data_IF_866859848803
#
_entry.id   IF_866859848803
#
_cell.length_a   1.000
_cell.length_b   1.000
_cell.length_c   1.000
_cell.angle_alpha   90.00
_cell.angle_beta   90.00
_cell.angle_gamma   90.00
#
_symmetry.space_group_name_H-M   'P 1'
#
loop_
_entity.id
_entity.type
_entity.pdbx_description
1 polymer ?
#
# COMPACT_ATOMS: atom_id res chain seq x y z
N UNK A 1 2.99 24.87 1.92
CA UNK A 1 2.45 23.50 1.75
C UNK A 1 2.55 23.13 0.42
N UNK A 2 3.42 22.45 -0.43
CA UNK A 2 3.21 22.01 -1.15
C UNK A 2 2.85 20.57 -1.93
N UNK A 3 1.24 20.90 -2.26
CA UNK A 3 0.37 20.21 -2.59
C UNK A 3 1.40 19.10 -3.74
N UNK A 4 2.16 18.27 -3.79
CA UNK A 4 2.79 17.14 -4.39
C UNK A 4 1.45 17.08 -5.27
N UNK A 5 1.75 16.99 -6.80
CA UNK A 5 0.52 16.55 -7.54
C UNK A 5 0.11 14.96 -6.90
N UNK A 6 1.08 14.22 -6.80
CA UNK A 6 0.89 13.00 -6.32
C UNK A 6 0.08 12.73 -5.00
N UNK A 7 0.29 13.56 -4.04
CA UNK A 7 -0.91 13.66 -3.28
C UNK A 7 -2.50 13.35 -3.65
N UNK A 8 -2.36 13.73 -4.92
CA UNK A 8 -4.11 13.73 -5.56
C UNK A 8 -4.16 12.17 -5.97
N UNK A 9 -3.68 11.00 -6.03
CA UNK A 9 -3.61 9.51 -5.71
C UNK A 9 -4.17 9.44 -4.76
N UNK A 10 -4.38 9.99 -3.64
CA UNK A 10 -4.61 9.50 -2.52
C UNK A 10 -6.27 9.55 -2.36
N UNK A 11 -6.78 10.83 -3.34
CA UNK A 11 -7.93 10.92 -3.31
C UNK A 11 -8.82 9.52 -4.27
N UNK A 12 -8.31 9.15 -5.01
CA UNK A 12 -8.43 7.91 -5.83
C UNK A 12 -9.15 6.88 -5.16
N UNK A 13 -8.71 6.40 -3.89
CA UNK A 13 -9.85 5.21 -2.95
C UNK A 13 -10.61 6.13 -2.26
N UNK A 14 -10.89 6.90 -1.87
CA UNK A 14 -11.30 8.16 -0.91
C UNK A 14 -12.44 8.37 -1.83
N UNK A 15 -12.78 8.30 -2.63
CA UNK A 15 -13.65 8.91 -4.14
C UNK A 15 -14.18 7.07 -4.42
N UNK A 16 -13.71 6.76 -4.36
CA UNK A 16 -14.06 4.96 -4.54
C UNK A 16 -15.04 4.55 -3.67
N UNK A 17 -14.84 4.61 -2.31
CA UNK A 17 -15.27 3.95 -1.34
C UNK A 17 -16.32 5.21 -1.05
N UNK A 18 -16.13 6.52 -1.25
CA UNK A 18 -17.51 7.36 -0.58
C UNK A 18 -18.30 7.18 -2.04
N UNK A 19 -18.07 6.81 -3.02
CA UNK A 19 -18.79 7.03 -4.01
C UNK A 19 -19.51 5.06 -4.18
N UNK A 20 -19.52 4.47 -3.51
CA UNK A 20 -20.05 3.26 -3.42
C UNK A 20 -21.20 2.81 -3.53
N UNK A 21 -22.32 3.69 -3.16
CA UNK A 21 -23.65 3.34 -2.50
C UNK A 21 -24.21 3.62 -4.17
N UNK A 22 -23.35 4.99 -5.22
CA UNK A 22 -23.94 5.18 -6.44
C UNK A 22 -23.28 3.87 -7.34
N UNK A 23 -22.80 2.45 -7.00
CA UNK A 23 -22.23 1.58 -7.62
C UNK A 23 -23.21 0.44 -7.78
N UNK A 24 -24.37 0.17 -8.91
CA UNK A 24 -25.28 -0.99 -9.09
C UNK A 24 -24.10 -2.43 -8.79
N UNK A 25 -23.47 -2.43 -9.03
CA UNK A 25 -22.98 -3.66 -8.98
C UNK A 25 -22.01 -4.28 -8.08
N UNK A 26 -21.71 -3.37 -7.06
CA UNK A 26 -21.32 -3.53 -5.62
C UNK A 26 -22.15 -3.70 -4.46
N UNK A 27 -23.74 -2.69 -4.80
CA UNK A 27 -24.37 -2.91 -4.28
C UNK A 27 -25.92 -4.28 -4.79
N UNK A 28 -24.98 -5.23 -5.60
CA UNK A 28 -26.34 -5.66 -5.89
C UNK A 28 -26.06 -7.14 -4.89
N UNK A 29 -27.10 -8.16 -4.72
CA UNK A 29 -26.97 -9.01 -4.04
C UNK A 29 -26.10 -10.38 -4.45
N UNK A 30 -25.01 -10.13 -5.73
CA UNK A 30 -24.03 -10.37 -6.39
C UNK A 30 -23.29 -11.68 -5.56
N UNK A 31 -23.28 -12.45 -5.36
CA UNK A 31 -21.64 -13.28 -4.62
C UNK A 31 -20.80 -13.81 -5.64
N UNK A 32 -19.32 -13.45 -5.06
CA UNK A 32 -18.66 -13.93 -5.89
C UNK A 32 -16.95 -14.83 -5.06
N UNK A 33 -16.87 -16.25 -5.35
CA UNK A 33 -16.45 -16.84 -4.49
C UNK A 33 -16.64 -17.34 -3.14
N UNK A 34 -18.18 -17.01 -3.02
CA UNK A 34 -18.76 -17.25 -1.78
C UNK A 34 -19.20 -15.91 -0.77
N UNK A 35 -18.45 -14.59 -1.39
CA UNK A 35 -18.46 -13.46 -0.71
C UNK A 35 -18.92 -12.37 -1.60
N UNK A 36 -19.87 -11.33 -0.85
CA UNK A 36 -20.88 -10.70 -1.38
C UNK A 36 -19.64 -9.45 -2.24
N UNK A 37 -19.74 -9.39 -3.03
CA UNK A 37 -19.38 -8.22 -4.16
C UNK A 37 -18.71 -7.45 -3.61
N UNK A 38 -19.75 -6.65 -2.32
CA UNK A 38 -19.16 -5.25 -1.86
C UNK A 38 -17.84 -5.85 -0.91
N UNK A 39 -17.68 -6.84 -0.37
CA UNK A 39 -16.92 -7.41 0.35
C UNK A 39 -15.45 -7.72 -0.26
N UNK A 40 -15.92 -7.70 -1.67
CA UNK A 40 -14.78 -7.75 -2.40
C UNK A 40 -13.93 -6.53 -2.80
N UNK A 41 -15.06 -5.48 -3.60
CA UNK A 41 -14.90 -4.16 -3.37
C UNK A 41 -14.55 -3.65 -2.64
N UNK A 42 -14.33 -3.10 -1.12
CA UNK A 42 -13.39 -2.96 -0.33
C UNK A 42 -12.62 -3.88 -0.13
N UNK A 43 -12.38 -5.07 0.26
CA UNK A 43 -11.16 -5.27 0.26
C UNK A 43 -9.77 -4.93 -0.88
N UNK A 44 -10.82 -4.72 -2.32
CA UNK A 44 -9.83 -4.93 -3.41
C UNK A 44 -9.06 -2.71 -3.40
N UNK A 45 -10.08 -2.16 -2.65
CA UNK A 45 -9.68 -1.37 -2.25
C UNK A 45 -8.39 -0.68 -1.68
N UNK A 46 -8.76 -1.45 -0.31
CA UNK A 46 -7.20 -1.55 1.02
C UNK A 46 -6.04 -2.29 0.12
N UNK A 47 -6.05 -3.04 -0.42
CA UNK A 47 -4.99 -3.47 -1.35
C UNK A 47 -4.43 -2.30 -2.46
N UNK A 48 -5.22 -1.99 -2.93
CA UNK A 48 -4.73 -0.57 -3.80
C UNK A 48 -4.18 0.44 -3.00
N UNK A 49 -5.05 0.75 -2.13
CA UNK A 49 -4.67 2.08 -1.44
C UNK A 49 -3.23 1.60 -0.38
N UNK A 50 -3.00 0.38 -0.20
CA UNK A 50 -1.49 -0.36 0.56
C UNK A 50 -0.50 0.10 -1.13
N UNK A 51 -0.89 0.13 -2.20
CA UNK A 51 0.15 -0.02 -3.06
C UNK A 51 0.70 1.25 -3.52
N UNK A 52 -0.67 2.42 -3.58
CA UNK A 52 -0.45 3.65 -3.44
C UNK A 52 0.72 4.32 -2.87
N UNK A 53 0.08 3.63 -1.16
CA UNK A 53 1.14 4.53 -0.54
C UNK A 53 2.37 3.47 -0.70
N UNK A 54 2.91 3.14 -0.98
CA UNK A 54 4.24 1.90 -1.35
C UNK A 54 4.60 3.09 -2.84
N UNK A 55 3.88 3.14 -3.30
CA UNK A 55 4.31 3.96 -4.73
C UNK A 55 4.37 5.39 -4.28
N UNK A 56 4.16 5.91 -3.21
CA UNK A 56 4.14 7.39 -2.95
C UNK A 56 5.62 6.97 -2.09
N UNK A 57 5.82 6.74 -1.57
CA UNK A 57 7.04 6.54 -0.52
C UNK A 57 8.17 6.24 -1.09
N UNK A 58 8.04 5.25 -2.22
CA UNK A 58 9.52 5.34 -2.64
C UNK A 58 9.92 6.72 -3.95
N UNK A 59 8.54 7.47 -3.82
CA UNK A 59 8.76 8.22 -5.04
C UNK A 59 9.32 9.81 -4.15
N UNK A 60 8.63 9.79 -2.57
CA UNK A 60 9.13 10.62 -2.43
C UNK A 60 9.92 10.13 -0.96
N UNK A 61 11.47 10.70 -0.80
CA UNK A 61 12.20 9.81 -0.07
C UNK A 61 12.16 10.80 1.29
N UNK A 62 11.37 12.04 1.70
CA UNK A 62 11.31 12.88 2.61
C UNK A 62 10.42 12.14 3.18
N UNK A 63 9.39 11.15 2.92
CA UNK A 63 8.09 10.38 4.18
C UNK A 63 9.06 9.17 4.71
N UNK A 64 10.30 9.04 4.11
CA UNK A 64 10.76 7.88 4.82
C UNK A 64 11.14 7.97 6.39
N UNK A 65 10.42 7.24 7.05
CA UNK A 65 11.06 7.03 8.72
C UNK A 65 12.58 7.16 8.95
N UNK A 66 13.26 7.77 9.29
CA UNK A 66 14.59 7.48 9.92
C UNK A 66 14.84 5.53 10.29
N UNK A 67 13.80 5.11 11.22
CA UNK A 67 13.57 3.98 11.47
C UNK A 67 13.92 2.85 10.01
N UNK A 68 13.01 3.40 9.75
CA UNK A 68 13.17 1.88 8.16
C UNK A 68 14.80 2.02 7.54
N UNK A 69 15.13 3.39 7.91
CA UNK A 69 16.60 3.25 6.90
C UNK A 69 17.88 2.06 7.95
N UNK A 70 17.32 2.15 8.92
CA UNK A 70 18.13 1.76 10.36
C UNK A 70 17.80 0.40 10.28
N UNK A 71 16.70 -0.36 9.18
CA UNK A 71 16.02 -1.54 9.44
C UNK A 71 17.06 -2.06 8.57
N UNK A 72 16.85 -1.75 7.42
CA UNK A 72 17.60 -1.75 6.12
C UNK A 72 18.90 -2.03 6.26
N UNK A 73 19.85 -0.95 6.95
CA UNK A 73 21.22 -1.14 7.40
C UNK A 73 21.32 -2.43 8.70
N UNK A 74 20.31 -2.63 8.87
CA UNK A 74 20.53 -3.66 9.79
C UNK A 74 20.58 -4.93 9.22
N UNK A 75 19.61 -5.24 8.64
CA UNK A 75 19.30 -6.55 7.52
C UNK A 75 20.60 -6.63 6.63
N UNK A 76 20.82 -5.70 6.02
CA UNK A 76 22.13 -5.71 5.41
C UNK A 76 23.56 -5.40 6.31
N UNK A 77 23.95 -5.58 7.53
CA UNK A 77 24.50 -5.90 8.25
C UNK A 77 25.09 -7.13 8.85
N UNK A 78 23.45 -7.72 9.07
CA UNK A 78 23.41 -9.38 9.15
C UNK A 78 23.49 -10.00 7.93
N UNK A 79 23.41 -9.75 7.25
CA UNK A 79 23.56 -10.45 5.90
C UNK A 79 25.03 -10.70 5.46
N UNK A 80 25.46 -9.50 5.26
CA UNK A 80 27.21 -9.19 5.12
C UNK A 80 28.18 -10.06 6.61
N UNK A 81 27.96 -10.49 7.76
CA UNK A 81 28.15 -10.73 8.66
C UNK A 81 27.83 -12.50 8.35
N UNK A 82 26.81 -12.73 7.96
CA UNK A 82 26.38 -14.45 7.55
C UNK A 82 27.62 -14.99 6.86
N UNK A 83 28.10 -13.86 5.68
CA UNK A 83 29.03 -14.54 4.60
C UNK A 83 30.79 -14.33 4.75
N UNK A 84 30.55 -13.82 5.91
CA UNK A 84 31.76 -13.48 6.48
C UNK A 84 32.54 -14.95 7.22
N UNK A 85 31.38 -15.29 8.42
CA UNK A 85 31.77 -16.16 9.48
C UNK A 85 31.85 -17.48 8.96
N UNK A 86 30.96 -18.24 7.25
CA UNK A 86 31.67 -19.48 6.90
C UNK A 86 33.11 -19.27 5.87
N UNK A 87 33.47 -18.38 5.84
CA UNK A 87 35.33 -18.51 5.30
C UNK A 87 36.46 -18.52 6.05
N UNK A 88 35.96 -18.67 7.25
CA UNK A 88 37.06 -18.62 8.62
C UNK A 88 37.08 -20.43 9.13
#
# INVERSE_FOLDING_TARGET
MHLTPWHSLLLIPVIALVGTPLYPFVNSGAVLLGLPVMMLWVAGWGVATTLILALLYRHEPELADPADDAADDADAAVTGRSRGEVAA
#
